data_IF_530495395890
#
_entry.id   IF_530495395890
#
_cell.length_a   1.000
_cell.length_b   1.000
_cell.length_c   1.000
_cell.angle_alpha   90.00
_cell.angle_beta   90.00
_cell.angle_gamma   90.00
#
_symmetry.space_group_name_H-M   'P 1'
#
loop_
_entity.id
_entity.type
_entity.pdbx_description
1 polymer ?
#
# COMPACT_ATOMS: atom_id res chain seq x y z
N UNK A 1 6.24 -37.22 23.78
CA UNK A 1 6.55 -35.84 23.73
C UNK A 1 6.26 -34.85 22.96
N UNK A 2 5.26 -34.62 23.12
CA UNK A 2 4.37 -33.59 22.06
C UNK A 2 3.42 -32.98 23.11
N UNK A 3 3.83 -31.47 23.88
CA UNK A 3 2.89 -30.18 23.85
C UNK A 3 3.76 -29.38 24.54
N UNK A 4 4.16 -28.55 24.00
CA UNK A 4 4.99 -26.90 23.72
C UNK A 4 4.90 -26.33 23.07
N UNK A 5 3.53 -26.41 22.33
CA UNK A 5 3.77 -25.16 20.90
C UNK A 5 1.93 -24.75 20.78
N UNK A 6 1.44 -24.04 21.78
CA UNK A 6 0.26 -22.99 21.89
C UNK A 6 0.49 -22.06 23.18
N UNK A 7 1.01 -21.25 23.13
CA UNK A 7 1.32 -19.74 23.92
C UNK A 7 2.30 -18.45 23.14
N UNK A 8 1.62 -18.61 21.67
CA UNK A 8 2.24 -17.55 21.13
C UNK A 8 1.20 -17.08 20.13
N UNK A 9 0.71 -15.95 21.35
CA UNK A 9 -0.39 -15.06 19.89
C UNK A 9 -1.59 -14.28 20.97
N UNK A 10 -1.39 -13.72 21.38
CA UNK A 10 -1.93 -12.73 22.69
C UNK A 10 -1.21 -11.77 22.58
N UNK A 11 -0.87 -10.48 21.88
CA UNK A 11 -0.20 -9.19 22.07
C UNK A 11 -0.99 -7.97 21.05
N UNK A 12 -1.25 -8.53 19.80
CA UNK A 12 -1.63 -7.63 19.12
C UNK A 12 -3.77 -7.35 19.13
N UNK A 13 -4.09 -7.97 20.23
CA UNK A 13 -5.84 -8.39 20.07
C UNK A 13 -6.46 -6.91 20.54
N UNK A 14 -5.91 -5.82 21.69
CA UNK A 14 -6.84 -5.03 22.23
C UNK A 14 -6.50 -3.69 21.61
N UNK A 15 -5.87 -3.93 20.23
CA UNK A 15 -5.73 -2.28 19.98
C UNK A 15 -6.92 -1.86 18.18
N UNK A 16 -7.37 -2.82 18.23
CA UNK A 16 -8.33 -3.27 17.04
C UNK A 16 -9.61 -3.09 17.17
N UNK A 17 -10.34 -2.34 18.10
CA UNK A 17 -11.65 -2.60 18.48
C UNK A 17 -11.87 -1.78 18.95
N UNK A 18 -12.43 -0.72 18.36
CA UNK A 18 -12.94 0.97 18.24
C UNK A 18 -12.92 1.17 16.98
N UNK A 19 -13.71 1.22 16.03
CA UNK A 19 -14.21 2.51 14.74
C UNK A 19 -15.34 1.65 13.62
N UNK A 20 -16.02 1.62 14.55
CA UNK A 20 -16.96 1.58 13.00
C UNK A 20 -17.15 2.99 12.16
N UNK A 21 -17.79 2.91 11.01
CA UNK A 21 -17.94 3.42 10.39
C UNK A 21 -19.07 4.29 10.26
N UNK A 22 -19.73 5.50 10.18
CA UNK A 22 -20.78 5.98 10.04
C UNK A 22 -21.09 6.21 8.75
N UNK A 23 -22.23 5.40 8.33
CA UNK A 23 -23.06 5.93 7.26
C UNK A 23 -24.19 6.63 7.28
N UNK A 24 -23.95 7.93 6.94
CA UNK A 24 -24.84 8.40 6.19
C UNK A 24 -25.35 9.19 4.62
N UNK A 25 -26.33 8.27 4.59
CA UNK A 25 -27.23 8.17 3.05
C UNK A 25 -27.93 9.61 3.42
N UNK A 26 -27.84 10.27 2.24
CA UNK A 26 -29.00 11.32 1.72
C UNK A 26 -29.09 11.20 0.17
N UNK A 27 -30.25 11.14 -0.20
CA UNK A 27 -30.66 10.61 -1.77
C UNK A 27 -31.36 12.15 -2.29
N UNK A 28 -31.68 12.73 -3.40
CA UNK A 28 -31.69 12.91 -4.70
C UNK A 28 -32.47 14.16 -4.23
N UNK A 29 -32.79 15.00 -5.25
CA UNK A 29 -33.97 15.08 -6.69
C UNK A 29 -33.68 17.02 -6.89
N UNK A 30 -33.48 16.98 -8.15
CA UNK A 30 -34.37 17.93 -9.04
C UNK A 30 -33.99 19.64 -8.95
N UNK A 31 -33.46 20.04 -9.86
CA UNK A 31 -33.86 21.68 -11.17
C UNK A 31 -35.11 22.72 -10.12
N UNK A 32 -35.22 23.97 -10.71
CA UNK A 32 -34.65 24.84 -11.99
C UNK A 32 -34.52 26.00 -11.51
N UNK A 33 -33.84 27.33 -12.15
CA UNK A 33 -34.47 28.39 -12.38
C UNK A 33 -33.52 29.78 -12.26
N UNK A 34 -33.09 30.10 -13.74
CA UNK A 34 -34.19 31.15 -14.62
C UNK A 34 -33.61 32.57 -13.50
N UNK A 35 -32.83 33.35 -14.28
CA UNK A 35 -32.93 35.02 -15.08
C UNK A 35 -32.09 35.31 -14.96
N UNK A 36 -31.33 35.81 -16.47
CA UNK A 36 -32.05 37.33 -17.16
C UNK A 36 -31.26 38.76 -16.86
N UNK A 37 -30.91 39.10 -17.31
CA UNK A 37 -30.76 41.27 -17.60
C UNK A 37 -29.22 41.45 -16.84
N UNK A 38 -28.66 42.44 -17.35
CA UNK A 38 -28.38 43.20 -18.78
C UNK A 38 -27.90 44.14 -18.65
N UNK A 39 -27.00 44.00 -19.74
CA UNK A 39 -26.45 45.51 -20.67
C UNK A 39 -25.64 46.29 -19.98
N UNK A 40 -24.16 46.53 -20.43
CA UNK A 40 -23.51 48.20 -20.51
C UNK A 40 -22.64 48.15 -21.53
N UNK A 41 -23.22 49.04 -22.68
CA UNK A 41 -22.52 49.32 -23.63
C UNK A 41 -21.15 50.40 -23.46
N UNK A 42 -20.09 50.28 -23.93
CA UNK A 42 -20.06 51.84 -24.83
C UNK A 42 -18.53 51.61 -25.83
N UNK A 43 -18.64 51.72 -27.41
CA UNK A 43 -17.53 52.03 -28.35
C UNK A 43 -16.80 53.91 -27.99
N UNK A 44 -15.85 54.14 -28.33
CA UNK A 44 -15.93 54.42 -29.68
C UNK A 44 -14.42 54.10 -30.43
N UNK A 45 -14.74 53.47 -31.78
CA UNK A 45 -14.51 54.47 -33.34
C UNK A 45 -12.98 54.13 -33.75
N UNK A 46 -12.93 53.72 -34.73
CA UNK A 46 -12.50 54.01 -36.06
C UNK A 46 -11.13 54.40 -35.95
N UNK A 47 -10.06 53.03 -36.38
CA UNK A 47 -8.91 52.55 -37.36
C UNK A 47 -8.54 51.90 -38.28
N UNK A 48 -9.61 52.10 -39.80
CA UNK A 48 -9.07 50.84 -40.61
C UNK A 48 -7.19 51.24 -41.17
N UNK A 49 -6.53 50.99 -41.59
CA UNK A 49 -6.67 50.22 -42.52
C UNK A 49 -5.77 48.73 -43.03
N UNK A 50 -6.55 48.52 -44.03
CA UNK A 50 -5.86 47.50 -45.10
C UNK A 50 -5.39 46.06 -44.35
N UNK A 51 -6.88 44.97 -45.07
CA UNK A 51 -7.09 43.94 -45.52
C UNK A 51 -5.36 43.78 -46.44
N UNK A 52 -4.20 43.13 -46.19
CA UNK A 52 -3.24 42.60 -46.28
C UNK A 52 -3.64 40.85 -47.06
N UNK A 53 -4.35 40.44 -48.11
CA UNK A 53 -4.67 39.20 -48.55
C UNK A 53 -3.12 38.73 -49.13
N UNK A 54 -2.46 38.51 -48.09
CA UNK A 54 -1.24 37.98 -48.42
C UNK A 54 -2.02 35.80 -48.52
N UNK A 55 -2.10 36.13 -50.11
CA UNK A 55 -2.00 34.53 -50.32
C UNK A 55 -1.05 34.31 -50.74
N UNK A 56 -0.54 33.63 -49.36
CA UNK A 56 0.75 32.91 -49.59
C UNK A 56 0.24 30.97 -50.09
N UNK A 57 0.80 31.00 -51.36
CA UNK A 57 0.40 29.59 -51.69
C UNK A 57 0.80 28.48 -50.31
N UNK A 58 -0.28 27.77 -49.77
CA UNK A 58 0.01 26.84 -48.96
C UNK A 58 1.01 25.84 -49.54
N UNK A 59 1.83 25.57 -49.01
CA UNK A 59 3.04 24.90 -49.65
C UNK A 59 2.20 23.05 -49.47
N UNK A 60 2.65 22.58 -50.75
CA UNK A 60 2.20 21.33 -51.14
C UNK A 60 3.25 19.93 -50.86
N UNK A 61 3.31 20.19 -49.29
CA UNK A 61 4.14 19.54 -48.60
C UNK A 61 3.21 17.88 -47.94
N UNK A 62 3.15 17.31 -48.59
CA UNK A 62 2.50 15.98 -48.05
C UNK A 62 2.86 15.39 -46.62
N UNK A 63 2.68 16.19 -45.24
CA UNK A 63 1.71 15.49 -44.28
C UNK A 63 0.74 15.06 -44.38
N UNK A 64 1.33 13.14 -44.26
CA UNK A 64 0.56 12.32 -44.42
C UNK A 64 0.22 11.14 -42.79
N UNK A 65 -1.10 11.07 -42.06
CA UNK A 65 -1.51 9.97 -41.28
C UNK A 65 -1.72 9.06 -41.82
N UNK A 66 -1.05 7.70 -41.79
CA UNK A 66 -1.02 6.61 -42.76
C UNK A 66 -1.26 5.54 -41.73
N UNK A 67 -2.17 4.54 -41.84
CA UNK A 67 -1.96 3.17 -41.34
C UNK A 67 -1.17 2.41 -41.64
N UNK A 68 0.10 1.97 -40.95
CA UNK A 68 1.11 1.18 -41.69
C UNK A 68 1.05 -0.25 -40.45
N UNK A 69 0.64 -1.57 -40.95
CA UNK A 69 1.22 -2.20 -39.65
C UNK A 69 0.16 -2.45 -39.07
N UNK A 70 -1.02 -1.79 -38.71
CA UNK A 70 -1.99 -2.00 -37.47
C UNK A 70 -1.50 -0.77 -36.72
N UNK A 71 -0.67 0.16 -36.85
CA UNK A 71 -0.23 1.28 -35.86
C UNK A 71 -0.87 2.47 -37.16
N UNK A 72 -0.88 3.70 -36.40
CA UNK A 72 -0.90 5.00 -36.65
C UNK A 72 0.61 5.40 -37.17
N UNK A 73 0.67 5.93 -38.29
CA UNK A 73 1.84 6.83 -38.33
C UNK A 73 1.69 7.84 -39.28
N UNK A 74 2.50 9.03 -38.45
CA UNK A 74 2.68 10.53 -38.68
C UNK A 74 3.65 10.22 -39.79
N UNK A 75 3.95 10.84 -41.09
CA UNK A 75 4.53 11.18 -42.23
C UNK A 75 5.22 12.79 -42.14
N UNK A 76 6.41 13.41 -41.03
CA UNK A 76 6.31 15.20 -41.30
C UNK A 76 7.64 15.12 -41.56
N UNK A 77 7.85 16.08 -42.65
CA UNK A 77 9.01 16.86 -43.01
C UNK A 77 9.52 17.79 -42.09
N UNK A 78 10.76 17.28 -41.34
CA UNK A 78 11.44 17.95 -40.70
C UNK A 78 12.07 19.33 -41.29
N UNK A 79 11.78 20.49 -40.66
CA UNK A 79 12.75 21.76 -41.05
C UNK A 79 14.25 21.71 -41.73
N UNK A 80 15.02 21.19 -40.34
CA UNK A 80 16.55 20.86 -40.28
C UNK A 80 16.94 20.13 -41.34
N UNK A 81 16.32 19.02 -41.75
CA UNK A 81 16.63 18.11 -42.54
C UNK A 81 16.09 17.94 -44.15
N UNK A 82 14.81 18.33 -43.96
CA UNK A 82 13.64 18.84 -45.39
C UNK A 82 13.60 17.17 -45.60
N UNK A 83 14.06 16.19 -44.99
CA UNK A 83 13.56 14.95 -44.75
C UNK A 83 12.11 14.50 -44.16
N UNK A 84 11.25 13.20 -44.73
CA UNK A 84 9.85 12.94 -44.55
C UNK A 84 10.36 11.71 -43.06
N UNK A 85 9.81 12.36 -41.98
CA UNK A 85 10.18 11.44 -40.82
C UNK A 85 8.86 11.11 -40.63
N UNK A 86 8.75 9.63 -39.79
CA UNK A 86 8.24 8.71 -39.62
C UNK A 86 7.81 8.51 -38.24
N UNK A 87 6.73 8.79 -37.60
CA UNK A 87 6.73 8.93 -36.32
C UNK A 87 5.39 7.68 -36.41
N UNK A 88 5.51 6.93 -34.86
CA UNK A 88 4.91 5.82 -34.49
C UNK A 88 3.11 6.34 -33.76
N UNK A 89 2.48 6.71 -33.89
CA UNK A 89 1.51 7.07 -32.55
C UNK A 89 1.30 5.44 -32.03
N UNK A 90 0.70 6.19 -30.87
CA UNK A 90 0.03 5.48 -29.59
C UNK A 90 -1.04 5.57 -29.10
N UNK A 91 -2.06 5.94 -30.06
CA UNK A 91 -3.46 6.76 -29.45
C UNK A 91 -3.28 6.59 -27.76
N UNK A 92 -3.88 5.61 -27.64
CA UNK A 92 -4.06 5.16 -26.08
C UNK A 92 -3.04 5.70 -24.68
N UNK A 93 -1.69 5.69 -24.88
CA UNK A 93 -0.80 5.60 -24.34
C UNK A 93 0.04 6.84 -24.38
N UNK A 94 -0.42 7.34 -25.25
CA UNK A 94 0.40 9.01 -25.58
C UNK A 94 -0.22 10.05 -25.62
N UNK A 95 0.12 11.51 -24.88
CA UNK A 95 -0.44 12.50 -24.87
C UNK A 95 0.18 13.54 -26.29
N UNK A 96 -0.89 14.52 -26.21
CA UNK A 96 -0.07 15.40 -27.64
C UNK A 96 1.19 15.77 -26.52
N UNK A 97 1.62 16.07 -25.82
CA UNK A 97 2.30 16.60 -25.07
C UNK A 97 3.95 15.86 -25.53
N UNK A 98 3.45 14.24 -25.06
CA UNK A 98 4.59 13.39 -25.82
C UNK A 98 4.90 13.58 -26.77
N UNK A 99 4.09 13.30 -28.15
CA UNK A 99 4.31 13.60 -29.33
C UNK A 99 5.27 14.46 -30.02
N UNK A 100 4.86 15.96 -29.37
CA UNK A 100 5.84 16.88 -29.36
C UNK A 100 6.61 17.01 -28.84
N UNK A 101 7.01 16.16 -27.73
CA UNK A 101 8.62 15.99 -27.33
C UNK A 101 9.31 15.09 -28.00
N UNK A 102 8.63 13.91 -28.74
CA UNK A 102 9.25 13.38 -30.11
C UNK A 102 9.60 13.68 -30.77
N UNK A 103 9.09 14.59 -31.68
CA UNK A 103 8.92 15.27 -32.85
C UNK A 103 10.53 16.47 -32.70
N UNK A 104 10.37 17.40 -31.19
CA UNK A 104 11.38 18.02 -30.92
C UNK A 104 12.83 17.24 -30.33
N UNK A 105 12.70 16.29 -29.71
CA UNK A 105 13.83 15.25 -29.89
C UNK A 105 14.34 14.98 -31.07
N UNK A 106 13.57 14.27 -32.36
CA UNK A 106 14.03 14.23 -33.48
C UNK A 106 14.74 15.28 -34.28
N UNK A 107 14.05 16.71 -34.31
CA UNK A 107 14.97 18.02 -34.60
C UNK A 107 14.30 19.09 -33.16
N UNK A 108 15.95 19.70 -32.66
CA UNK A 108 16.35 20.05 -31.72
C UNK A 108 15.85 21.78 -31.86
N UNK A 109 15.33 21.83 -33.61
CA UNK A 109 15.33 23.06 -34.01
C UNK A 109 14.09 23.21 -34.30
N UNK A 110 13.58 22.25 -34.14
CA UNK A 110 11.87 22.36 -34.64
C UNK A 110 10.98 22.84 -32.98
N UNK A 111 9.76 23.86 -33.39
CA UNK A 111 9.51 24.79 -32.12
C UNK A 111 8.37 24.16 -32.76
N UNK A 112 7.06 23.02 -32.49
CA UNK A 112 5.89 21.90 -32.76
C UNK A 112 4.78 22.49 -31.95
N UNK A 113 3.95 22.81 -32.10
CA UNK A 113 2.07 23.48 -31.44
C UNK A 113 1.38 22.60 -32.48
N UNK A 114 0.57 21.78 -32.03
CA UNK A 114 -0.93 21.69 -32.46
C UNK A 114 -1.88 22.27 -32.25
N UNK A 115 -2.92 22.88 -33.13
CA UNK A 115 -3.86 23.16 -33.28
C UNK A 115 -5.55 22.96 -34.11
N UNK A 116 -6.27 22.93 -33.26
CA UNK A 116 -7.65 22.83 -34.02
C UNK A 116 -7.53 22.87 -34.98
N UNK A 117 -9.01 22.29 -35.85
CA UNK A 117 -9.21 22.93 -37.13
C UNK A 117 -10.20 23.93 -36.70
N UNK A 118 -10.68 25.11 -35.61
CA UNK A 118 -11.18 26.19 -34.86
C UNK A 118 -10.09 27.09 -35.20
N UNK A 119 -9.03 26.43 -34.75
CA UNK A 119 -7.40 27.48 -34.81
C UNK A 119 -7.13 27.63 -33.15
N UNK A 120 -7.88 27.21 -32.47
CA UNK A 120 -7.42 26.84 -30.77
C UNK A 120 -6.44 25.84 -30.26
N UNK A 121 -5.30 26.36 -29.49
CA UNK A 121 -4.41 25.46 -29.07
C UNK A 121 -4.46 24.13 -28.31
N UNK A 122 -4.45 22.85 -28.75
CA UNK A 122 -4.53 21.81 -27.82
C UNK A 122 -3.54 21.31 -26.81
N UNK A 123 -4.02 21.01 -25.59
CA UNK A 123 -3.36 20.90 -24.90
C UNK A 123 -2.55 19.63 -24.47
N UNK A 124 -1.58 20.04 -23.77
CA UNK A 124 -0.58 19.16 -23.70
C UNK A 124 -0.70 17.83 -23.39
N UNK A 125 -1.44 17.61 -22.22
CA UNK A 125 -2.50 16.56 -21.71
C UNK A 125 -3.26 16.05 -22.25
N UNK A 126 -3.86 15.90 -23.13
CA UNK A 126 -4.94 15.52 -24.94
C UNK A 126 -3.98 14.65 -24.87
N UNK A 127 -4.97 13.41 -25.01
CA UNK A 127 -4.79 11.98 -25.25
C UNK A 127 -4.58 12.12 -26.51
N UNK A 128 -3.61 11.53 -27.47
CA UNK A 128 -3.78 11.33 -29.43
C UNK A 128 -4.95 10.33 -29.51
N UNK A 129 -5.37 9.71 -28.58
CA UNK A 129 -7.16 9.81 -29.46
C UNK A 129 -8.12 10.59 -29.68
N UNK A 130 -7.87 11.20 -28.48
CA UNK A 130 -9.51 12.25 -28.92
C UNK A 130 -8.90 13.54 -29.72
N UNK A 131 -7.45 13.64 -29.58
CA UNK A 131 -7.13 14.71 -30.74
C UNK A 131 -7.31 13.92 -32.56
N UNK A 132 -7.55 12.69 -32.42
CA UNK A 132 -7.66 11.88 -33.79
C UNK A 132 -8.93 11.79 -34.24
N UNK A 133 -9.77 12.48 -32.90
CA UNK A 133 -11.41 12.51 -33.30
C UNK A 133 -11.79 13.23 -34.44
N UNK A 134 -10.93 14.31 -34.36
CA UNK A 134 -11.34 15.42 -35.35
C UNK A 134 -9.87 16.10 -36.54
N UNK A 135 -10.23 16.57 -37.76
CA UNK A 135 -8.92 16.59 -38.31
C UNK A 135 -8.03 17.70 -36.86
N UNK A 136 -6.84 18.33 -37.73
CA UNK A 136 -5.83 19.40 -36.93
C UNK A 136 -4.59 19.63 -37.57
N UNK A 137 -4.55 20.58 -37.11
CA UNK A 137 -3.23 21.51 -37.46
C UNK A 137 -1.87 21.58 -36.73
N UNK A 138 -1.18 20.55 -37.45
CA UNK A 138 1.00 21.20 -36.81
C UNK A 138 1.17 22.10 -37.29
N UNK A 139 1.26 22.64 -36.59
CA UNK A 139 2.35 24.32 -36.60
C UNK A 139 3.84 23.77 -36.38
N UNK A 140 4.67 23.82 -37.72
CA UNK A 140 6.22 24.01 -36.86
C UNK A 140 6.89 24.94 -37.61
N UNK A 141 7.72 26.00 -36.78
CA UNK A 141 8.26 27.32 -37.69
C UNK A 141 7.65 27.97 -38.31
N UNK A 142 6.47 28.20 -37.80
CA UNK A 142 5.53 29.02 -38.23
C UNK A 142 5.06 28.23 -40.12
N UNK A 143 4.87 27.20 -40.05
CA UNK A 143 4.46 26.74 -41.27
C UNK A 143 3.47 25.41 -40.81
N UNK A 144 2.25 25.80 -41.12
CA UNK A 144 0.84 25.31 -40.79
C UNK A 144 0.92 24.05 -41.75
N UNK A 145 0.56 22.68 -41.35
CA UNK A 145 0.32 21.50 -41.99
C UNK A 145 -1.48 21.08 -41.55
N UNK A 146 -2.17 20.80 -41.93
CA UNK A 146 -3.34 20.07 -41.73
C UNK A 146 -3.47 18.59 -41.78
N UNK A 147 -3.03 18.20 -41.07
CA UNK A 147 -3.65 16.48 -40.95
C UNK A 147 -4.49 16.30 -40.81
N UNK A 148 -5.37 15.35 -41.94
CA UNK A 148 -6.73 14.55 -42.43
C UNK A 148 -6.27 13.36 -41.73
N UNK A 149 -7.52 13.33 -40.69
CA UNK A 149 -7.50 11.73 -40.19
C UNK A 149 -8.47 11.00 -41.06
N UNK A 150 -7.57 9.57 -41.46
CA UNK A 150 -8.57 8.88 -42.44
C UNK A 150 -9.86 7.72 -41.53
N UNK A 151 -11.03 8.07 -42.43
CA UNK A 151 -12.18 7.66 -41.31
C UNK A 151 -12.11 6.14 -40.71
N UNK A 152 -11.11 5.29 -41.60
CA UNK A 152 -11.21 4.13 -41.10
C UNK A 152 -10.51 3.86 -39.85
N UNK A 153 -10.45 5.20 -38.84
CA UNK A 153 -9.36 4.73 -37.66
C UNK A 153 -10.65 3.94 -36.50
N UNK A 154 -11.66 4.42 -36.29
CA UNK A 154 -12.82 3.76 -35.59
C UNK A 154 -13.51 2.18 -36.45
N UNK A 155 -13.39 1.08 -36.29
CA UNK A 155 -13.56 -0.20 -36.80
C UNK A 155 -15.08 0.11 -36.07
N UNK A 156 -16.19 -0.36 -36.99
CA UNK A 156 -17.85 -0.70 -36.43
C UNK A 156 -17.71 -1.29 -35.00
N UNK A 157 -18.35 -0.85 -33.93
CA UNK A 157 -18.65 -1.09 -32.57
C UNK A 157 -18.33 -2.95 -32.95
N UNK A 158 -18.92 -3.47 -33.51
CA UNK A 158 -18.60 -5.45 -33.41
C UNK A 158 -17.35 -5.85 -33.81
N UNK A 159 -16.33 -4.76 -34.48
CA UNK A 159 -15.43 -5.51 -35.07
C UNK A 159 -14.49 -4.48 -33.91
N UNK A 160 -14.44 -3.81 -33.19
CA UNK A 160 -13.67 -3.63 -31.55
C UNK A 160 -13.81 -4.29 -30.47
N UNK A 161 -14.97 -5.05 -30.65
CA UNK A 161 -15.78 -5.84 -29.56
C UNK A 161 -14.21 -7.52 -30.15
N UNK A 162 -14.75 -7.85 -31.42
CA UNK A 162 -13.77 -8.54 -31.68
C UNK A 162 -12.10 -8.89 -31.19
N UNK A 163 -11.83 -7.39 -31.96
CA UNK A 163 -9.76 -6.94 -31.52
C UNK A 163 -10.32 -6.85 -29.88
N UNK A 164 -10.75 -6.72 -29.32
CA UNK A 164 -11.08 -6.55 -27.50
C UNK A 164 -10.60 -8.15 -27.15
N UNK A 165 -11.62 -9.15 -27.55
CA UNK A 165 -11.41 -10.35 -27.61
C UNK A 165 -9.94 -10.56 -27.24
N UNK A 166 -9.54 -10.83 -28.95
CA UNK A 166 -8.27 -11.73 -29.36
C UNK A 166 -7.07 -10.13 -28.44
N UNK A 167 -7.18 -9.48 -28.12
CA UNK A 167 -5.86 -8.71 -27.32
C UNK A 167 -6.49 -8.76 -25.71
N UNK A 168 -7.42 -9.68 -25.49
CA UNK A 168 -7.24 -10.01 -24.30
C UNK A 168 -6.79 -11.59 -24.12
N UNK A 169 -7.24 -12.28 -25.11
CA UNK A 169 -6.30 -13.34 -25.33
C UNK A 169 -5.10 -13.48 -25.00
N UNK A 170 -4.59 -12.01 -26.50
CA UNK A 170 -2.91 -12.52 -26.37
C UNK A 170 -2.33 -11.86 -24.93
N UNK A 171 -3.52 -11.12 -24.54
CA UNK A 171 -2.88 -10.35 -23.01
C UNK A 171 -2.25 -11.31 -21.77
N UNK A 172 -3.69 -12.42 -22.11
CA UNK A 172 -4.12 -13.69 -21.40
C UNK A 172 -2.69 -14.63 -21.47
N UNK A 173 -2.49 -14.59 -22.92
CA UNK A 173 -1.06 -15.72 -23.17
C UNK A 173 0.27 -14.99 -22.91
N UNK A 174 0.29 -13.57 -23.25
CA UNK A 174 1.79 -12.93 -22.89
C UNK A 174 1.51 -12.91 -20.83
N UNK A 175 0.89 -13.10 -20.15
CA UNK A 175 0.58 -13.02 -19.40
C UNK A 175 1.40 -14.56 -18.63
N UNK A 176 0.62 -15.79 -19.17
CA UNK A 176 0.74 -16.95 -18.85
C UNK A 176 1.64 -17.27 -19.32
N UNK A 177 2.83 -16.44 -20.26
CA UNK A 177 4.25 -17.23 -20.79
C UNK A 177 5.10 -17.07 -19.98
N UNK A 178 5.12 -15.40 -19.41
CA UNK A 178 5.62 -15.09 -18.35
C UNK A 178 5.87 -14.71 -16.95
N UNK A 179 4.56 -15.31 -16.74
CA UNK A 179 4.05 -15.88 -14.71
C UNK A 179 5.52 -16.41 -14.84
N UNK A 180 5.39 -17.52 -15.23
CA UNK A 180 6.79 -18.17 -13.73
C UNK A 180 7.98 -17.38 -14.00
N UNK A 181 8.62 -16.60 -14.52
CA UNK A 181 10.24 -15.84 -14.67
C UNK A 181 9.45 -14.33 -13.55
N UNK A 182 8.58 -14.23 -14.06
CA UNK A 182 8.22 -13.27 -13.03
C UNK A 182 8.24 -13.76 -11.45
N UNK A 183 7.41 -14.79 -11.37
CA UNK A 183 7.31 -15.44 -10.23
C UNK A 183 8.30 -15.73 -9.33
N UNK A 184 9.73 -16.90 -10.25
CA UNK A 184 10.53 -17.47 -9.76
C UNK A 184 11.59 -15.70 -9.15
N UNK A 185 11.66 -14.65 -10.03
CA UNK A 185 12.27 -13.44 -9.86
C UNK A 185 11.73 -12.85 -7.98
N UNK A 186 10.28 -13.07 -8.02
CA UNK A 186 9.64 -12.10 -7.50
C UNK A 186 9.82 -13.12 -5.77
N UNK A 187 9.41 -14.66 -6.05
CA UNK A 187 10.24 -15.32 -4.89
C UNK A 187 11.21 -15.57 -4.19
N UNK A 188 12.59 -15.25 -5.14
CA UNK A 188 13.95 -14.89 -4.93
C UNK A 188 13.98 -13.76 -3.82
N UNK A 189 13.24 -12.63 -4.95
CA UNK A 189 13.19 -11.46 -3.88
C UNK A 189 12.66 -11.39 -2.60
N UNK A 190 11.60 -12.15 -2.13
CA UNK A 190 11.01 -12.21 -0.95
C UNK A 190 12.08 -13.27 -0.07
N UNK A 191 12.18 -14.16 -0.61
CA UNK A 191 13.17 -14.92 0.35
C UNK A 191 14.91 -13.98 0.88
N UNK A 192 14.93 -13.60 -0.15
CA UNK A 192 16.62 -12.33 0.26
C UNK A 192 15.82 -11.83 1.10
N UNK A 193 14.68 -10.80 1.49
CA UNK A 193 14.09 -10.23 2.34
C UNK A 193 13.89 -10.90 3.49
N UNK A 194 13.24 -11.75 3.54
CA UNK A 194 13.00 -12.49 4.61
C UNK A 194 14.49 -12.88 5.37
N UNK A 195 15.41 -13.53 4.52
CA UNK A 195 16.66 -13.52 5.20
C UNK A 195 17.44 -12.63 5.58
N UNK A 196 17.52 -11.04 5.22
CA UNK A 196 17.63 -10.09 5.45
C UNK A 196 16.86 -9.66 7.13
N UNK A 197 15.51 -10.07 6.66
CA UNK A 197 15.04 -9.94 8.28
C UNK A 197 15.06 -10.72 9.18
N UNK A 198 15.38 -11.85 9.27
CA UNK A 198 15.56 -12.60 9.99
C UNK A 198 16.97 -12.38 10.89
N UNK A 199 18.10 -12.08 9.65
CA UNK A 199 19.30 -12.17 10.02
C UNK A 199 19.60 -10.73 11.10
N UNK A 200 18.86 -9.80 11.01
CA UNK A 200 18.90 -8.54 11.87
C UNK A 200 17.63 -9.19 13.02
N UNK A 201 17.18 -9.67 13.08
CA UNK A 201 16.41 -10.28 14.32
C UNK A 201 16.54 -11.07 14.63
N UNK A 202 17.67 -11.81 14.52
CA UNK A 202 18.48 -12.74 15.23
C UNK A 202 18.99 -12.63 16.75
N UNK A 203 20.11 -10.99 16.35
CA UNK A 203 20.24 -10.60 17.92
C UNK A 203 19.62 -10.19 18.55
N UNK A 204 18.40 -9.33 18.28
CA UNK A 204 17.12 -9.01 18.74
C UNK A 204 16.69 -9.95 20.00
N UNK A 205 16.26 -11.07 19.01
CA UNK A 205 15.70 -12.30 19.62
C UNK A 205 16.35 -13.25 20.95
N UNK A 206 17.65 -12.92 20.52
CA UNK A 206 18.84 -13.51 21.79
C UNK A 206 18.58 -12.76 22.70
N UNK A 207 18.81 -11.44 22.40
CA UNK A 207 18.60 -10.31 23.74
C UNK A 207 17.12 -10.40 24.68
N UNK A 208 16.11 -10.32 23.83
CA UNK A 208 14.68 -11.08 24.33
C UNK A 208 14.63 -12.40 24.92
N UNK A 209 15.19 -13.26 24.19
CA UNK A 209 15.18 -14.46 25.34
C UNK A 209 16.13 -14.92 26.71
N UNK A 210 17.14 -13.60 26.35
CA UNK A 210 17.97 -13.65 27.76
C UNK A 210 17.19 -12.47 28.50
N UNK A 211 16.56 -11.62 28.64
CA UNK A 211 15.74 -10.68 29.11
C UNK A 211 14.11 -11.50 29.75
N UNK A 212 14.03 -12.38 28.87
CA UNK A 212 12.68 -12.92 29.70
C UNK A 212 12.79 -14.56 30.52
N UNK A 213 13.85 -15.05 30.25
CA UNK A 213 14.25 -15.73 30.83
C UNK A 213 14.49 -15.13 32.23
N UNK A 214 15.34 -13.87 32.84
CA UNK A 214 15.70 -13.50 33.26
C UNK A 214 14.39 -12.69 34.56
N UNK A 215 13.27 -12.46 33.38
CA UNK A 215 12.53 -11.84 33.92
C UNK A 215 11.08 -12.99 34.59
N UNK A 216 11.28 -14.17 33.48
CA UNK A 216 10.49 -15.36 34.35
C UNK A 216 11.18 -15.97 35.99
N UNK A 217 12.69 -15.73 35.62
CA UNK A 217 13.36 -16.13 36.75
C UNK A 217 12.80 -15.40 38.19
N UNK A 218 12.59 -14.39 37.82
CA UNK A 218 12.80 -13.36 39.13
C UNK A 218 11.11 -13.19 39.66
N UNK A 219 10.20 -13.79 38.74
CA UNK A 219 8.67 -14.25 38.97
C UNK A 219 8.18 -15.06 39.08
N UNK A 220 8.64 -16.15 38.58
CA UNK A 220 9.21 -17.46 39.43
C UNK A 220 9.47 -18.18 40.51
N UNK A 221 10.35 -16.61 41.05
CA UNK A 221 10.97 -16.94 42.50
C UNK A 221 10.21 -16.69 43.79
N UNK A 222 9.09 -15.59 43.59
CA UNK A 222 8.19 -15.11 44.40
C UNK A 222 7.44 -16.25 44.89
N UNK A 223 6.71 -16.99 43.61
CA UNK A 223 6.06 -18.22 43.70
C UNK A 223 6.90 -18.94 44.46
N UNK A 224 8.23 -20.22 43.70
CA UNK A 224 8.77 -20.86 45.18
C UNK A 224 8.93 -19.73 46.43
N UNK A 225 9.22 -18.53 46.48
CA UNK A 225 9.23 -18.13 47.85
C UNK A 225 7.51 -18.45 48.88
N UNK A 226 6.99 -17.92 48.29
CA UNK A 226 5.56 -18.45 48.56
C UNK A 226 4.74 -19.67 49.24
N UNK A 227 5.74 -20.38 47.97
CA UNK A 227 5.63 -22.39 48.64
C UNK A 227 6.78 -22.14 49.66
N UNK A 228 7.80 -22.41 49.89
CA UNK A 228 8.79 -22.33 50.64
C UNK A 228 7.83 -21.88 51.71
N UNK A 229 7.69 -20.55 52.13
CA UNK A 229 7.03 -19.65 53.16
C UNK A 229 5.53 -21.19 53.91
N UNK A 230 5.44 -21.10 53.22
CA UNK A 230 3.57 -21.86 53.28
C UNK A 230 4.54 -23.42 54.47
N UNK A 231 5.17 -24.21 53.29
CA UNK A 231 5.83 -24.98 53.95
C UNK A 231 6.54 -24.99 55.35
N UNK A 232 7.21 -23.97 55.45
CA UNK A 232 7.81 -23.54 56.83
C UNK A 232 7.08 -23.45 57.92
N UNK A 233 6.08 -22.42 57.60
CA UNK A 233 4.66 -22.09 58.44
C UNK A 233 4.01 -23.86 58.78
N UNK A 234 3.82 -24.67 57.73
CA UNK A 234 3.11 -25.70 58.27
C UNK A 234 4.21 -26.68 59.36
N UNK A 235 5.68 -26.67 58.54
CA UNK A 235 6.32 -27.41 59.32
C UNK A 235 6.65 -26.74 60.95
N UNK A 236 6.93 -25.72 61.12
CA UNK A 236 7.09 -24.82 62.11
C UNK A 236 6.07 -25.02 63.29
N UNK A 237 4.72 -25.04 62.75
CA UNK A 237 3.48 -25.41 63.36
C UNK A 237 3.37 -26.53 64.08
N UNK A 238 3.93 -27.79 62.73
CA UNK A 238 3.51 -29.28 63.12
C UNK A 238 4.84 -29.12 63.99
N UNK A 239 6.04 -28.66 64.42
CA UNK A 239 6.74 -28.93 65.02
C UNK A 239 6.12 -28.47 66.91
N UNK A 240 6.12 -27.03 66.83
CA UNK A 240 5.50 -26.62 67.86
C UNK A 240 4.33 -27.45 68.54
N UNK A 241 3.64 -27.78 67.58
CA UNK A 241 2.11 -28.62 68.25
C UNK A 241 2.67 -30.13 68.66
N UNK A 242 3.87 -30.79 68.25
CA UNK A 242 4.07 -32.41 68.41
C UNK A 242 5.38 -32.06 69.63
N UNK A 243 6.10 -31.21 69.70
CA UNK A 243 7.66 -31.32 70.64
C UNK A 243 7.26 -30.46 71.75
N UNK A 244 6.82 -28.96 71.88
CA UNK A 244 6.82 -27.78 72.12
C UNK A 244 5.56 -27.64 73.32
N UNK A 245 4.14 -27.47 72.67
CA UNK A 245 3.19 -26.34 73.17
C UNK A 245 1.86 -27.37 73.33
N UNK A 246 0.76 -28.16 73.99
CA UNK A 246 0.21 -28.72 73.52
C UNK A 246 -1.15 -27.81 72.20
N UNK A 247 -2.42 -28.36 71.69
CA UNK A 247 -3.19 -28.11 70.69
C UNK A 247 -3.81 -26.68 71.18
N UNK A 248 -4.08 -26.83 72.55
CA UNK A 248 -5.09 -26.06 73.21
C UNK A 248 -4.26 -24.16 73.08
N UNK A 249 -2.62 -24.24 73.20
CA UNK A 249 -1.88 -22.97 73.03
C UNK A 249 -2.20 -22.56 71.86
N UNK A 250 -2.17 -23.72 70.89
CA UNK A 250 -2.08 -23.27 69.39
C UNK A 250 -2.90 -22.82 68.69
N UNK A 251 -4.26 -23.50 69.04
CA UNK A 251 -5.28 -23.12 68.49
C UNK A 251 -5.82 -21.44 68.31
N UNK A 252 -5.36 -20.78 69.20
CA UNK A 252 -5.89 -19.43 68.39
C UNK A 252 -4.40 -18.66 67.37
N UNK A 253 -3.51 -19.37 67.60
CA UNK A 253 -2.14 -18.75 67.12
C UNK A 253 -2.40 -19.13 65.79
N UNK A 254 -2.78 -20.35 65.41
CA UNK A 254 -3.01 -21.34 64.01
C UNK A 254 -4.25 -20.14 63.20
N UNK A 255 -5.34 -19.78 64.12
CA UNK A 255 -6.75 -19.08 63.43
C UNK A 255 -5.85 -17.36 63.30
N UNK A 256 -5.23 -16.91 64.24
CA UNK A 256 -4.40 -15.27 63.59
C UNK A 256 -3.82 -15.57 62.40
N UNK A 257 -3.40 -16.60 62.08
CA UNK A 257 -2.17 -16.74 60.88
C UNK A 257 -3.06 -16.83 59.62
N UNK A 258 -4.24 -18.23 59.81
CA UNK A 258 -4.94 -18.19 58.71
C UNK A 258 -6.18 -16.76 57.95
N UNK A 259 -6.25 -16.29 59.80
CA UNK A 259 -6.81 -14.77 59.61
C UNK A 259 -6.13 -13.74 59.12
N UNK A 260 -4.89 -13.32 59.13
CA UNK A 260 -3.68 -12.70 58.33
C UNK A 260 -3.16 -12.96 57.51
N UNK A 261 -3.40 -13.90 56.76
CA UNK A 261 -3.47 -14.81 55.14
C UNK A 261 -4.26 -14.38 54.61
N UNK A 262 -5.77 -14.53 55.00
CA UNK A 262 -7.27 -14.08 53.98
C UNK A 262 -7.08 -12.27 53.97
N UNK A 263 -6.95 -11.71 55.40
CA UNK A 263 -6.86 -10.47 55.27
C UNK A 263 -5.80 -9.51 54.20
N UNK A 264 -4.15 -10.63 54.07
CA UNK A 264 -3.31 -10.02 52.81
C UNK A 264 -3.88 -10.12 51.27
N UNK A 265 -4.48 -11.21 51.33
CA UNK A 265 -5.32 -12.02 50.06
C UNK A 265 -6.22 -10.53 49.75
N UNK A 266 -7.12 -9.93 50.54
CA UNK A 266 -8.09 -9.06 50.42
C UNK A 266 -8.00 -7.29 49.81
N UNK A 267 -6.68 -7.64 50.94
CA UNK A 267 -5.87 -6.12 50.46
C UNK A 267 -4.85 -6.44 49.04
N UNK A 268 -4.18 -7.03 48.66
CA UNK A 268 -3.76 -7.54 47.20
C UNK A 268 -4.92 -7.20 46.23
N UNK A 269 -6.67 -7.75 46.69
CA UNK A 269 -7.13 -7.60 45.50
C UNK A 269 -7.77 -5.98 45.50
N UNK A 270 -8.14 -5.30 46.52
CA UNK A 270 -8.49 -4.04 46.96
C UNK A 270 -7.31 -2.94 46.13
N UNK A 271 -5.71 -3.81 46.60
CA UNK A 271 -5.49 -2.56 45.77
C UNK A 271 -5.04 -2.78 44.53
N UNK A 272 -5.20 -3.95 43.97
CA UNK A 272 -5.18 -4.24 42.12
C UNK A 272 -6.37 -4.75 41.43
N UNK A 273 -7.25 -4.29 41.97
CA UNK A 273 -8.37 -4.18 41.27
C UNK A 273 -8.78 -5.33 40.65
N UNK A 274 -8.16 -6.57 40.75
CA UNK A 274 -8.50 -7.91 40.01
C UNK A 274 -8.12 -9.05 40.61
N UNK A 275 -8.77 -9.98 40.38
CA UNK A 275 -8.84 -11.33 41.15
C UNK A 275 -7.11 -11.93 41.26
N UNK A 276 -6.70 -12.75 42.23
CA UNK A 276 -5.54 -13.14 42.38
C UNK A 276 -6.07 -14.43 41.20
N UNK A 277 -5.61 -14.23 39.69
CA UNK A 277 -5.03 -15.02 39.01
C UNK A 277 -3.77 -15.47 38.52
N UNK A 278 -3.54 -16.44 38.87
CA UNK A 278 -1.47 -16.52 38.86
C UNK A 278 -1.32 -16.19 37.76
N UNK A 279 -1.49 -16.64 36.65
CA UNK A 279 -0.80 -16.08 35.26
C UNK A 279 -1.17 -14.77 34.95
N UNK A 280 -2.07 -14.43 35.21
CA UNK A 280 -2.40 -12.72 34.82
C UNK A 280 -1.32 -12.12 35.52
N UNK A 281 -1.16 -12.08 36.86
CA UNK A 281 -0.67 -11.37 37.97
C UNK A 281 1.14 -11.81 37.30
N UNK A 282 1.33 -12.92 36.98
CA UNK A 282 2.74 -13.22 36.42
C UNK A 282 3.23 -12.41 35.50
N UNK A 283 2.17 -12.60 34.07
CA UNK A 283 2.55 -11.44 33.03
C UNK A 283 2.69 -10.02 33.33
N UNK A 284 1.81 -9.78 34.48
CA UNK A 284 1.94 -7.90 34.63
C UNK A 284 3.42 -7.60 35.36
N UNK A 285 3.98 -8.56 36.14
CA UNK A 285 5.24 -8.59 36.52
C UNK A 285 6.38 -8.33 35.64
N UNK A 286 5.81 -10.05 34.83
CA UNK A 286 7.28 -9.96 33.97
C UNK A 286 7.33 -8.77 33.14
N UNK A 287 5.72 -8.57 32.24
CA UNK A 287 6.09 -7.14 31.21
C UNK A 287 6.97 -5.89 32.20
N UNK A 288 6.46 -5.79 33.40
CA UNK A 288 6.89 -4.30 34.11
C UNK A 288 9.04 -5.00 34.20
N UNK A 289 8.98 -5.77 34.33
CA UNK A 289 10.86 -6.18 34.40
C UNK A 289 11.25 -6.68 33.31
N UNK A 290 10.84 -6.42 31.89
CA UNK A 290 10.71 -6.44 31.29
C UNK A 290 10.80 -5.31 30.31
N UNK A 291 10.04 -4.47 30.32
CA UNK A 291 10.23 -2.95 29.53
C UNK A 291 11.53 -2.19 30.72
N UNK A 292 11.39 -2.74 31.94
CA UNK A 292 12.09 -2.17 32.77
C UNK A 292 13.90 -2.23 32.30
N UNK A 293 14.02 -3.49 31.59
CA UNK A 293 15.39 -4.18 31.23
C UNK A 293 15.58 -3.81 29.96
N UNK A 294 14.79 -3.85 29.01
CA UNK A 294 14.77 -3.12 27.60
C UNK A 294 15.03 -1.58 27.68
N UNK A 295 14.08 -0.66 28.46
CA UNK A 295 15.02 0.46 28.63
C UNK A 295 16.71 0.54 29.23
N UNK A 296 16.81 -0.40 30.06
CA UNK A 296 18.28 -0.19 30.66
C UNK A 296 19.11 -0.86 29.40
N UNK A 297 18.90 -1.47 28.33
CA UNK A 297 19.86 -2.46 27.40
C UNK A 297 19.25 -1.29 26.30
N UNK A 298 18.67 -0.26 26.24
CA UNK A 298 18.61 0.52 25.38
C UNK A 298 17.77 -0.75 24.05
N UNK A 299 17.28 -1.83 24.63
CA UNK A 299 16.48 -2.44 23.24
C UNK A 299 15.12 -1.66 22.85
N UNK A 300 15.34 -1.46 21.64
CA UNK A 300 14.07 -0.61 20.72
C UNK A 300 13.16 -2.17 20.43
N UNK A 301 12.13 -1.92 21.05
CA UNK A 301 10.84 -2.61 21.21
C UNK A 301 9.84 -2.77 20.02
N UNK A 302 9.70 -1.22 19.44
CA UNK A 302 9.33 -0.60 18.01
C UNK A 302 9.90 -1.36 17.14
N UNK A 303 11.32 -1.09 16.79
CA UNK A 303 11.50 -1.95 16.09
C UNK A 303 11.46 -2.88 15.53
N UNK A 304 11.48 -3.82 16.88
CA UNK A 304 11.38 -5.24 16.74
C UNK A 304 9.85 -5.30 16.39
N UNK A 305 9.26 -5.19 16.94
CA UNK A 305 7.69 -5.14 16.12
C UNK A 305 7.37 -5.13 14.81
N UNK A 306 8.19 -4.18 14.20
CA UNK A 306 8.11 -3.29 12.85
C UNK A 306 8.72 -4.94 12.25
N UNK A 307 9.54 -5.40 12.39
CA UNK A 307 10.52 -6.38 11.68
C UNK A 307 9.63 -7.31 12.03
N UNK A 308 9.04 -7.31 12.71
CA UNK A 308 8.57 -8.59 13.23
C UNK A 308 6.98 -8.85 12.07
N UNK A 309 6.18 -8.06 12.39
CA UNK A 309 5.51 -7.87 11.40
C UNK A 309 5.92 -7.64 9.65
N UNK A 310 6.85 -6.70 9.39
CA UNK A 310 7.52 -7.20 8.36
C UNK A 310 7.43 -8.83 7.85
N UNK A 311 8.29 -9.31 8.41
CA UNK A 311 7.94 -11.17 9.08
C UNK A 311 7.34 -11.68 7.93
N UNK A 312 5.51 -11.37 9.00
CA UNK A 312 4.70 -11.96 9.04
C UNK A 312 3.94 -11.42 7.55
N UNK A 313 4.36 -10.26 7.20
CA UNK A 313 3.69 -9.47 5.85
C UNK A 313 4.77 -10.53 4.59
N UNK A 314 6.05 -10.35 4.55
CA UNK A 314 6.47 -11.60 3.52
C UNK A 314 6.34 -12.56 3.71
N UNK A 315 6.40 -13.44 4.86
CA UNK A 315 5.71 -14.96 4.92
C UNK A 315 4.31 -15.18 4.54
N UNK A 316 3.36 -14.16 4.59
CA UNK A 316 1.94 -14.47 3.80
C UNK A 316 2.11 -14.04 2.28
N UNK A 317 2.92 -13.12 2.19
CA UNK A 317 3.20 -13.24 0.52
C UNK A 317 3.84 -14.05 -0.08
N UNK A 318 5.05 -14.79 0.55
CA UNK A 318 5.54 -15.84 -0.02
C UNK A 318 4.56 -17.39 0.51
N UNK A 319 3.54 -17.37 0.79
CA UNK A 319 2.84 -18.10 1.40
C UNK A 319 1.35 -18.02 -0.16
N UNK A 320 1.17 -16.93 0.29
CA UNK A 320 0.22 -16.64 -1.62
C UNK A 320 0.88 -16.52 -2.63
N UNK A 321 2.30 -16.57 -3.09
CA UNK A 321 3.00 -17.02 -4.36
C UNK A 321 2.95 -17.80 -4.27
N UNK A 322 3.35 -19.39 -3.01
CA UNK A 322 3.20 -20.86 -3.26
C UNK A 322 1.67 -21.39 -3.61
N UNK A 323 0.84 -20.67 -2.88
CA UNK A 323 -0.30 -21.50 -3.12
C UNK A 323 -1.05 -21.94 -4.47
N UNK A 324 -1.09 -20.94 -5.34
CA UNK A 324 -1.56 -20.36 -6.76
C UNK A 324 -0.39 -21.74 -7.53
N UNK A 325 0.50 -21.50 -7.52
CA UNK A 325 1.77 -21.99 -8.24
C UNK A 325 1.45 -23.78 -7.67
N UNK A 326 1.48 -23.85 -6.71
CA UNK A 326 0.28 -25.93 -6.36
C UNK A 326 -0.61 -26.22 -7.19
N UNK A 327 -1.55 -25.23 -7.47
CA UNK A 327 -2.79 -25.14 -8.26
C UNK A 327 -3.17 -24.99 -9.81
N UNK A 328 -1.89 -24.20 -10.04
CA UNK A 328 -1.84 -23.40 -11.60
C UNK A 328 -3.48 -22.83 -11.55
N UNK A 329 -3.61 -21.89 -10.93
CA UNK A 329 -4.82 -21.29 -10.82
C UNK A 329 -3.89 -19.82 -11.59
N UNK A 330 -4.97 -19.06 -12.32
CA UNK A 330 -4.52 -17.38 -12.50
C UNK A 330 -4.09 -16.63 -11.25
N UNK A 331 -3.21 -15.85 -11.33
CA UNK A 331 -2.96 -15.11 -10.42
C UNK A 331 -4.12 -14.14 -9.72
N UNK A 332 -4.65 -14.36 -8.26
CA UNK A 332 -5.44 -13.40 -7.28
C UNK A 332 -4.30 -12.30 -7.69
N UNK A 333 -4.54 -10.77 -8.42
CA UNK A 333 -3.99 -9.71 -8.64
C UNK A 333 -3.41 -9.49 -6.73
N UNK A 334 -2.23 -9.20 -6.65
CA UNK A 334 -1.80 -9.08 -5.78
C UNK A 334 -1.49 -7.46 -5.52
N UNK A 335 -2.93 -6.85 -5.32
CA UNK A 335 -3.15 -5.92 -5.22
C UNK A 335 -2.48 -5.04 -3.34
N UNK A 336 -1.44 -4.69 -3.11
CA UNK A 336 -1.66 -4.12 -1.50
C UNK A 336 -2.38 -3.44 -1.03
N UNK A 337 -3.17 -4.13 -0.14
CA UNK A 337 -4.50 -3.46 0.57
C UNK A 337 -3.92 -1.75 1.20
N UNK A 338 -4.77 -1.16 0.82
CA UNK A 338 -4.42 0.45 1.19
C UNK A 338 -4.44 0.71 2.67
#
# INVERSE_FOLDING_TARGET
MASSARKVGKVGARLLGSLQPLRCSFRSYTRPGTSLHQVGHRHPLLGNPQAVFCSTLAPSGDVSLKHKYGRLVLEVPLPSRKEKCVFFLRPMLMTVGDLITELQKEDCGAVVSVLSTDGERVANTTLVDTLLEKDFQLVINESFYSIRVPEKVFPSREHAREMEDVKHVVNLLHTALHLPEHHLLKERQLLEKLDSIKQELSPLEKMKVQLSQRAEFHSSRALWTGMALLSVQGGALAWLTWWVYSWDVMEPVTYFITYGTSMGAFAYYVLTKQDYVYPDAKDRQFLRYFYKGARTKNFNVDKYNQLKEELAQVEDDLRRLRGPNQLQLPLEQIQPKP
#
